data_IF_005803375375
#
_entry.id   IF_005803375375
#
_cell.length_a   1.000
_cell.length_b   1.000
_cell.length_c   1.000
_cell.angle_alpha   90.00
_cell.angle_beta   90.00
_cell.angle_gamma   90.00
#
_symmetry.space_group_name_H-M   'P 1'
#
loop_
_entity.id
_entity.type
_entity.pdbx_description
1 polymer ?
#
# COMPACT_ATOMS: atom_id res chain seq x y z
N UNK A 1 2.01 6.75 18.42
CA UNK A 1 3.27 6.46 17.73
C UNK A 1 2.66 6.60 16.28
N UNK A 2 3.77 7.52 15.33
CA UNK A 2 3.79 7.51 14.25
C UNK A 2 4.67 6.99 12.95
N UNK A 3 4.27 6.46 11.92
CA UNK A 3 4.96 6.01 10.81
C UNK A 3 5.35 7.55 10.46
N UNK A 4 6.73 6.82 9.45
CA UNK A 4 7.15 7.99 8.62
C UNK A 4 6.49 6.74 7.26
N UNK A 5 5.77 7.75 6.04
CA UNK A 5 5.36 6.88 4.89
C UNK A 5 6.39 7.49 3.75
N UNK A 6 6.94 6.65 3.19
CA UNK A 6 7.93 6.50 1.78
C UNK A 6 6.96 5.51 0.72
N UNK A 7 7.20 6.06 -0.15
CA UNK A 7 6.78 5.30 -1.57
C UNK A 7 7.80 5.17 -2.39
N UNK A 8 7.55 4.01 -3.28
CA UNK A 8 8.50 3.96 -4.67
C UNK A 8 8.11 4.83 -5.93
N UNK A 9 8.48 4.57 -6.67
CA UNK A 9 8.07 5.22 -8.13
C UNK A 9 7.45 3.80 -8.34
N UNK A 10 6.95 3.24 -8.72
CA UNK A 10 6.22 1.92 -8.42
C UNK A 10 5.04 2.77 -8.44
N UNK A 11 4.95 2.68 -6.86
CA UNK A 11 3.71 3.37 -5.88
C UNK A 11 2.68 4.45 -6.45
N UNK A 12 4.10 5.47 -6.74
CA UNK A 12 3.50 6.58 -6.90
C UNK A 12 2.86 6.74 -8.19
N UNK A 13 3.29 6.12 -9.44
CA UNK A 13 2.86 5.79 -10.80
C UNK A 13 1.30 5.10 -10.93
N UNK A 14 1.59 4.08 -9.91
CA UNK A 14 0.12 3.44 -9.96
C UNK A 14 -0.90 4.41 -9.22
N UNK A 15 -0.48 5.27 -8.13
CA UNK A 15 -1.66 5.78 -7.32
C UNK A 15 -1.82 6.99 -8.35
N UNK A 16 -1.37 7.69 -9.20
CA UNK A 16 -1.31 8.85 -9.65
C UNK A 16 -2.21 8.27 -11.35
N UNK A 17 -2.26 7.10 -11.45
CA UNK A 17 -3.17 6.50 -12.78
C UNK A 17 -4.14 6.27 -12.07
N UNK A 18 -4.62 6.55 -11.09
CA UNK A 18 -6.18 6.22 -10.59
C UNK A 18 -7.17 7.21 -10.98
N UNK A 19 -8.12 7.08 -11.84
CA UNK A 19 -9.08 7.65 -12.09
C UNK A 19 -10.13 8.15 -11.25
N UNK A 20 -10.45 7.22 -10.74
CA UNK A 20 -11.35 7.12 -9.77
C UNK A 20 -11.00 8.24 -8.61
N UNK A 21 -12.06 9.60 -8.45
CA UNK A 21 -11.95 10.36 -7.34
C UNK A 21 -12.07 10.16 -5.60
N UNK A 22 -12.99 9.39 -5.60
CA UNK A 22 -13.35 8.88 -4.59
C UNK A 22 -12.40 7.42 -4.07
N UNK A 23 -11.96 6.68 -4.91
CA UNK A 23 -10.53 5.87 -4.57
C UNK A 23 -9.56 6.46 -4.14
N UNK A 24 -8.99 7.36 -5.09
CA UNK A 24 -7.92 8.14 -4.46
C UNK A 24 -8.08 9.28 -3.21
N UNK A 25 -9.03 10.01 -2.70
CA UNK A 25 -9.40 10.14 -1.72
C UNK A 25 -9.15 9.53 -0.38
N UNK A 26 -9.97 8.35 -0.71
CA UNK A 26 -9.95 7.28 0.54
C UNK A 26 -8.28 6.78 0.70
N UNK A 27 -7.57 6.50 -0.23
CA UNK A 27 -6.13 6.07 -0.54
C UNK A 27 -5.42 7.19 0.81
N UNK A 28 -5.28 8.28 0.28
CA UNK A 28 -4.67 9.77 0.73
C UNK A 28 -5.38 9.51 2.24
N UNK A 29 -6.85 9.00 2.71
CA UNK A 29 -7.13 9.61 4.15
C UNK A 29 -6.61 8.18 5.07
N UNK A 30 -6.29 7.11 4.20
CA UNK A 30 -6.04 5.94 4.69
C UNK A 30 -4.26 6.04 5.03
N UNK A 31 -3.22 6.21 3.99
CA UNK A 31 -1.95 7.18 4.27
C UNK A 31 -1.70 8.30 5.73
N UNK A 32 -2.84 9.49 5.51
CA UNK A 32 -2.72 9.98 6.61
C UNK A 32 -2.46 9.79 8.53
N UNK A 33 -3.77 8.50 8.03
CA UNK A 33 -4.13 7.86 9.23
C UNK A 33 -2.70 6.59 9.22
N UNK A 34 -2.42 6.59 8.78
CA UNK A 34 -0.91 5.41 8.59
C UNK A 34 -0.08 6.52 9.52
N UNK A 35 0.58 7.69 8.81
CA UNK A 35 1.11 8.58 9.38
C UNK A 35 0.95 9.14 10.80
N UNK A 36 0.27 8.66 11.24
CA UNK A 36 -0.49 9.14 12.65
C UNK A 36 -0.81 8.13 13.60
N UNK A 37 -0.13 7.40 13.19
CA UNK A 37 -0.05 5.16 13.64
C UNK A 37 -1.21 4.23 13.83
N UNK A 38 -2.12 4.47 13.03
CA UNK A 38 -3.22 3.58 12.52
C UNK A 38 -3.22 3.20 11.08
N UNK A 39 -2.67 2.08 11.08
CA UNK A 39 -2.66 1.83 9.54
C UNK A 39 -4.01 0.79 8.93
N UNK A 40 -4.85 0.77 10.03
CA UNK A 40 -6.77 0.33 9.17
C UNK A 40 -6.97 -0.86 9.17
N UNK A 41 -7.94 -1.12 8.27
CA UNK A 41 -7.50 -2.74 7.17
C UNK A 41 -6.49 -3.07 6.82
N UNK A 42 -5.39 -3.66 7.54
CA UNK A 42 -4.37 -3.83 7.05
C UNK A 42 -4.32 -5.84 7.58
N UNK A 43 -3.15 -6.74 6.53
CA UNK A 43 -2.73 -7.93 7.18
C UNK A 43 -1.86 -8.33 6.41
N UNK A 44 -0.68 -9.50 6.70
CA UNK A 44 0.07 -9.51 6.35
C UNK A 44 -0.17 -11.02 5.27
N UNK A 45 0.31 -10.63 4.27
CA UNK A 45 0.56 -11.51 3.17
C UNK A 45 1.66 -12.64 2.40
N UNK A 46 2.79 -11.91 2.39
CA UNK A 46 3.73 -13.07 2.30
C UNK A 46 5.07 -12.17 2.51
N UNK A 47 6.06 -12.79 3.27
CA UNK A 47 7.21 -12.61 3.56
C UNK A 47 6.86 -11.66 4.47
N UNK A 48 7.70 -10.37 4.05
CA UNK A 48 7.42 -8.90 4.93
C UNK A 48 6.64 -8.22 4.15
N UNK A 49 5.43 -8.41 3.41
CA UNK A 49 4.87 -7.38 2.84
C UNK A 49 3.53 -8.02 3.33
N UNK A 50 2.94 -6.91 3.60
CA UNK A 50 1.27 -6.51 4.04
C UNK A 50 0.49 -5.95 3.21
N UNK A 51 -0.99 -6.08 2.94
CA UNK A 51 -1.80 -5.00 2.20
C UNK A 51 -2.37 -4.29 2.85
N UNK A 52 -2.70 -3.02 2.37
CA UNK A 52 -4.03 -2.24 3.14
C UNK A 52 -5.07 -2.32 2.22
N UNK A 53 -6.25 -2.82 2.43
CA UNK A 53 -7.33 -2.78 1.99
C UNK A 53 -8.22 -1.42 1.75
N UNK A 54 -8.73 -1.21 0.81
CA UNK A 54 -9.77 -0.20 0.52
C UNK A 54 -10.74 -0.60 -0.29
N UNK A 55 -12.11 -0.72 0.10
CA UNK A 55 -13.61 -1.37 -0.29
C UNK A 55 -14.16 -0.14 -0.71
N UNK A 56 -13.68 0.28 -2.29
CA UNK A 56 -14.00 1.58 -3.05
C UNK A 56 -13.91 0.29 -4.49
N UNK A 57 -14.80 0.65 -4.85
CA UNK A 57 -15.10 0.49 -6.76
C UNK A 57 -14.67 -0.90 -6.92
N UNK A 58 -13.42 -1.77 -7.55
CA UNK A 58 -13.02 -2.81 -7.84
C UNK A 58 -12.50 -3.41 -6.19
N UNK A 59 -12.33 -2.26 -5.19
CA UNK A 59 -11.49 -3.15 -4.14
C UNK A 59 -9.54 -2.71 -4.26
N UNK A 60 -9.43 -1.84 -3.74
CA UNK A 60 -7.76 -1.43 -4.25
C UNK A 60 -7.20 -2.43 -2.84
N UNK A 61 -6.02 -2.25 -3.41
CA UNK A 61 -4.93 -3.19 -2.36
C UNK A 61 -3.71 -2.01 -2.74
N UNK A 62 -2.80 -1.69 -1.31
CA UNK A 62 -2.05 -1.24 -1.12
C UNK A 62 -0.95 -2.31 -0.32
N UNK A 63 0.03 -2.41 -1.21
CA UNK A 63 1.39 -3.11 -0.61
C UNK A 63 2.44 -2.53 0.08
N UNK A 64 2.87 -2.98 1.09
CA UNK A 64 3.82 -2.27 1.86
C UNK A 64 4.74 -3.22 2.15
N UNK A 65 6.00 -2.39 3.32
CA UNK A 65 6.40 -3.37 4.20
C UNK A 65 6.58 -2.18 5.64
N UNK A 66 7.27 -3.10 6.30
CA UNK A 66 7.55 -1.98 7.62
C UNK A 66 9.21 -1.97 7.97
N UNK A 67 9.98 -0.72 7.84
CA UNK A 67 11.21 -0.92 8.14
C UNK A 67 11.86 -0.49 9.26
N UNK A 68 12.41 -0.80 10.20
CA UNK A 68 12.85 -0.59 11.22
C UNK A 68 11.48 0.01 12.30
N UNK A 69 10.86 -0.75 12.36
CA UNK A 69 9.76 -0.67 13.37
C UNK A 69 8.91 0.97 13.08
N UNK A 70 9.25 1.52 12.20
CA UNK A 70 8.97 2.82 12.18
C UNK A 70 8.82 3.70 10.58
N UNK A 71 9.27 3.16 9.77
CA UNK A 71 9.06 3.52 8.44
C UNK A 71 7.84 2.36 7.53
N UNK A 72 7.10 3.29 6.98
CA UNK A 72 5.78 2.16 6.12
C UNK A 72 6.37 2.51 4.45
N UNK A 73 7.02 1.82 4.03
CA UNK A 73 7.57 1.78 2.82
C UNK A 73 5.97 1.05 2.05
N UNK A 74 5.22 1.89 0.93
CA UNK A 74 4.18 1.35 -0.16
C UNK A 74 5.23 0.65 -1.28
N UNK A 75 5.21 -0.13 -1.90
CA UNK A 75 5.73 -0.98 -2.62
C UNK A 75 5.26 -0.83 -3.92
N UNK A 76 4.01 -1.05 -3.91
CA UNK A 76 3.23 -0.84 -5.37
C UNK A 76 1.41 -1.18 -4.58
N UNK A 77 1.14 -1.24 -5.53
CA UNK A 77 -0.72 -1.20 -5.45
C UNK A 77 -1.21 -1.81 -6.59
N UNK A 78 -2.66 -2.00 -6.50
CA UNK A 78 -3.33 -2.79 -7.44
C UNK A 78 -4.65 -2.88 -6.99
N UNK A 79 -6.01 -3.56 -7.90
CA UNK A 79 -7.03 -3.93 -7.46
C UNK A 79 -6.90 -5.28 -7.26
N UNK A 80 -8.49 -5.59 -6.23
CA UNK A 80 -8.41 -7.43 -5.86
C UNK A 80 -8.50 -8.17 -7.44
N UNK A 81 -8.48 -7.70 -8.43
CA UNK A 81 -8.48 -8.99 -9.70
C UNK A 81 -7.17 -8.99 -10.04
N UNK A 82 -6.21 -8.16 -9.47
CA UNK A 82 -4.31 -8.23 -10.22
C UNK A 82 -3.53 -8.95 -8.72
N UNK A 83 -4.48 -9.32 -7.36
CA UNK A 83 -3.83 -9.70 -6.07
C UNK A 83 -2.78 -10.60 -6.40
N UNK A 84 -2.99 -11.16 -6.87
CA UNK A 84 -1.70 -12.56 -6.73
C UNK A 84 -0.33 -12.19 -7.77
N UNK A 85 -0.24 -11.12 -8.82
CA UNK A 85 0.47 -10.65 -9.50
C UNK A 85 1.53 -9.93 -8.22
N UNK A 86 0.44 -9.14 -7.91
CA UNK A 86 0.75 -7.31 -7.42
C UNK A 86 1.91 -8.50 -5.83
N UNK A 87 0.94 -8.76 -5.40
CA UNK A 87 1.88 -9.40 -4.46
C UNK A 87 3.59 -10.18 -4.18
N UNK A 88 3.32 -10.83 -5.90
CA UNK A 88 4.85 -11.56 -6.14
C UNK A 88 5.43 -10.26 -6.28
N UNK A 89 5.11 -9.29 -6.91
CA UNK A 89 5.61 -8.09 -7.25
C UNK A 89 6.67 -7.34 -6.17
N UNK A 90 5.42 -7.41 -5.07
CA UNK A 90 5.58 -6.50 -3.91
C UNK A 90 6.83 -7.29 -3.18
N UNK A 91 7.02 -8.28 -3.24
CA UNK A 91 7.74 -9.58 -2.49
C UNK A 91 8.77 -9.25 -2.99
N UNK A 92 8.97 -9.79 -4.08
CA UNK A 92 9.81 -9.23 -5.16
C UNK A 92 10.91 -7.79 -5.01
N UNK A 93 10.10 -6.37 -4.78
CA UNK A 93 9.98 -5.27 -4.23
C UNK A 93 11.16 -5.24 -3.30
N UNK A 94 10.32 -5.77 -2.12
CA UNK A 94 10.77 -5.84 -0.71
C UNK A 94 12.16 -6.26 -0.58
N UNK A 95 12.36 -7.23 -1.30
CA UNK A 95 13.75 -7.73 -1.29
C UNK A 95 14.92 -7.39 -1.66
N UNK A 96 14.17 -5.98 -3.11
CA UNK A 96 15.51 -5.42 -3.67
C UNK A 96 16.03 -4.19 -3.08
N UNK A 97 15.09 -3.49 -2.07
CA UNK A 97 15.55 -2.45 -1.46
C UNK A 97 16.07 -2.41 -0.16
#
# INVERSE_FOLDING_TARGET
>A
MCYVIQQTVAFARWRASLKDLRAATAIRRRLERAQAGNLGDFKPVQGDVSEMRIDIGPGYRLYFTIRDGAVVLLLTGGSKSTQSADIRRAVKMAREI
#
